data_IF_239601365052
#
_entry.id   IF_239601365052
#
_cell.length_a   1.000
_cell.length_b   1.000
_cell.length_c   1.000
_cell.angle_alpha   90.00
_cell.angle_beta   90.00
_cell.angle_gamma   90.00
#
_symmetry.space_group_name_H-M   'P 1'
#
loop_
_entity.id
_entity.type
_entity.pdbx_description
1 polymer ?
#
# COMPACT_ATOMS: atom_id res chain seq x y z
N UNK A 1 15.97 -49.84 -39.41
CA UNK A 1 15.98 -48.71 -38.66
C UNK A 1 15.46 -47.97 -40.34
N UNK A 2 14.78 -47.66 -39.95
CA UNK A 2 14.26 -46.70 -41.31
C UNK A 2 14.10 -45.30 -40.90
N UNK A 3 15.11 -44.96 -42.05
CA UNK A 3 15.88 -43.03 -41.95
C UNK A 3 14.34 -42.63 -42.70
N UNK A 4 13.57 -41.46 -41.88
CA UNK A 4 12.37 -41.06 -42.14
C UNK A 4 13.06 -39.90 -43.23
N UNK A 5 12.00 -39.97 -44.87
CA UNK A 5 12.57 -39.20 -45.97
C UNK A 5 12.34 -37.80 -45.92
N UNK A 6 13.76 -36.96 -46.14
CA UNK A 6 13.31 -35.65 -46.80
C UNK A 6 11.92 -34.68 -46.64
N UNK A 7 11.17 -35.34 -47.15
CA UNK A 7 9.82 -34.94 -47.12
C UNK A 7 8.91 -34.62 -45.75
N UNK A 8 8.89 -35.88 -45.07
CA UNK A 8 8.88 -35.69 -43.72
C UNK A 8 9.50 -34.41 -42.69
N UNK A 9 10.78 -33.99 -42.74
CA UNK A 9 11.81 -33.63 -42.52
C UNK A 9 11.50 -32.28 -42.30
N UNK A 10 10.69 -32.01 -43.87
CA UNK A 10 10.33 -30.50 -44.31
C UNK A 10 8.94 -29.68 -43.87
N UNK A 11 7.68 -30.88 -43.56
CA UNK A 11 6.96 -30.48 -43.21
C UNK A 11 6.49 -30.36 -41.39
N UNK A 12 7.41 -31.03 -40.70
CA UNK A 12 7.56 -30.71 -39.49
C UNK A 12 8.38 -29.43 -38.96
N UNK A 13 8.80 -28.89 -39.83
CA UNK A 13 10.15 -27.42 -40.13
C UNK A 13 8.97 -26.49 -40.00
N UNK A 14 8.04 -26.59 -40.86
CA UNK A 14 6.95 -25.30 -41.29
C UNK A 14 5.61 -25.29 -40.44
N UNK A 15 4.97 -26.61 -39.85
CA UNK A 15 3.83 -26.19 -38.73
C UNK A 15 4.85 -25.54 -37.36
N UNK A 16 5.62 -26.54 -37.09
CA UNK A 16 6.10 -25.85 -35.66
C UNK A 16 6.09 -24.69 -35.55
N UNK A 17 6.73 -23.65 -36.30
CA UNK A 17 7.01 -22.00 -35.67
C UNK A 17 5.85 -21.56 -35.74
N UNK A 18 4.67 -21.61 -36.42
CA UNK A 18 4.14 -20.50 -36.46
C UNK A 18 3.18 -21.38 -34.86
N UNK A 19 3.07 -22.02 -34.59
CA UNK A 19 2.33 -22.57 -33.48
C UNK A 19 3.34 -22.49 -31.81
N UNK A 20 4.70 -22.26 -32.45
CA UNK A 20 5.28 -21.93 -31.26
C UNK A 20 5.21 -20.00 -31.32
N UNK A 21 5.30 -19.69 -32.23
CA UNK A 21 4.80 -18.32 -31.94
C UNK A 21 3.62 -17.78 -31.49
N UNK A 22 2.15 -18.51 -31.78
CA UNK A 22 0.99 -18.42 -30.96
C UNK A 22 1.16 -18.64 -29.37
N UNK A 23 2.16 -20.17 -29.32
CA UNK A 23 2.05 -20.32 -27.83
C UNK A 23 3.01 -19.42 -27.18
N UNK A 24 4.27 -18.89 -27.70
CA UNK A 24 5.01 -17.72 -26.97
C UNK A 24 4.63 -16.49 -26.96
N UNK A 25 3.82 -16.19 -27.67
CA UNK A 25 2.76 -15.50 -27.92
C UNK A 25 1.72 -15.18 -26.53
N UNK A 26 1.11 -16.38 -26.37
CA UNK A 26 0.51 -16.59 -25.40
C UNK A 26 0.73 -16.24 -23.44
N UNK A 27 1.86 -16.86 -23.67
CA UNK A 27 2.89 -16.94 -22.71
C UNK A 27 3.36 -15.72 -22.23
N UNK A 28 3.21 -14.91 -23.17
CA UNK A 28 3.71 -13.21 -23.17
C UNK A 28 2.65 -12.81 -22.80
N UNK A 29 1.42 -13.00 -23.43
CA UNK A 29 0.26 -12.17 -23.01
C UNK A 29 0.38 -12.71 -21.43
N UNK A 30 0.04 -13.88 -21.32
CA UNK A 30 -0.68 -14.49 -19.87
C UNK A 30 0.71 -13.76 -18.91
N UNK A 31 1.73 -13.73 -19.24
CA UNK A 31 2.67 -12.64 -18.29
C UNK A 31 2.74 -11.71 -18.53
N UNK A 32 2.40 -10.81 -19.49
CA UNK A 32 1.99 -9.02 -19.11
C UNK A 32 0.88 -8.33 -18.22
N UNK A 33 0.50 -9.24 -17.64
CA UNK A 33 -0.37 -8.99 -16.62
C UNK A 33 0.38 -9.41 -14.91
N UNK A 34 1.57 -9.17 -15.16
CA UNK A 34 2.87 -9.00 -13.99
C UNK A 34 2.28 -7.53 -13.56
N UNK A 35 1.70 -6.50 -12.57
CA UNK A 35 1.80 -5.28 -12.46
C UNK A 35 3.24 -5.76 -11.90
N UNK A 36 3.88 -4.71 -12.60
CA UNK A 36 5.47 -4.12 -11.58
C UNK A 36 5.20 -3.26 -9.96
N UNK A 37 4.79 -4.24 -9.52
CA UNK A 37 5.06 -4.04 -8.31
C UNK A 37 6.45 -3.47 -7.87
N UNK A 38 6.76 -2.10 -8.35
CA UNK A 38 7.89 -1.70 -7.94
C UNK A 38 7.64 -1.08 -6.41
N UNK A 39 7.75 -1.98 -5.36
CA UNK A 39 7.72 -1.22 -4.08
C UNK A 39 8.79 -0.51 -3.85
N UNK A 40 9.18 0.66 -3.99
CA UNK A 40 10.44 1.15 -4.43
C UNK A 40 10.82 1.32 -2.59
N UNK A 41 11.59 0.64 -2.01
CA UNK A 41 12.28 0.31 -0.76
C UNK A 41 13.51 1.18 -0.68
N UNK A 42 13.21 2.34 -0.95
CA UNK A 42 13.96 3.34 -0.64
C UNK A 42 14.50 3.17 1.05
N UNK A 43 15.72 2.83 0.95
CA UNK A 43 16.41 2.77 2.69
C UNK A 43 17.47 3.71 3.12
N UNK A 44 16.43 4.96 3.66
CA UNK A 44 17.05 5.76 4.14
C UNK A 44 16.16 7.01 3.97
N UNK A 45 14.90 7.32 4.30
CA UNK A 45 13.99 8.73 5.31
C UNK A 45 13.13 8.13 5.52
N UNK A 46 12.33 9.03 6.64
CA UNK A 46 12.00 8.92 7.03
C UNK A 46 10.00 9.37 5.79
N UNK A 47 9.71 8.50 5.57
CA UNK A 47 8.31 8.68 4.56
C UNK A 47 9.21 8.12 3.49
N UNK A 48 9.49 7.06 2.51
CA UNK A 48 9.83 6.83 0.93
C UNK A 48 8.84 6.13 0.69
N UNK A 49 7.57 7.38 0.33
CA UNK A 49 6.55 6.95 -0.84
C UNK A 49 6.08 7.92 -1.55
N UNK A 50 6.47 8.61 -2.38
CA UNK A 50 6.13 9.59 -3.27
C UNK A 50 4.22 8.64 -3.56
N UNK A 51 3.41 9.76 -3.54
CA UNK A 51 1.65 9.16 -3.96
C UNK A 51 1.75 7.85 -4.26
N UNK A 52 0.97 7.39 -3.26
CA UNK A 52 0.31 5.94 -3.50
C UNK A 52 -0.94 5.82 -4.76
N UNK A 53 -0.66 5.34 -5.69
CA UNK A 53 -1.48 4.90 -6.80
C UNK A 53 -1.62 3.40 -6.72
N UNK A 54 -3.29 3.36 -7.00
CA UNK A 54 -4.21 1.88 -7.23
C UNK A 54 -4.76 1.96 -8.66
N UNK A 55 -4.85 1.03 -8.71
CA UNK A 55 -5.56 0.86 -10.48
C UNK A 55 -6.72 -0.20 -10.42
N UNK A 56 -7.02 -1.43 -9.38
CA UNK A 56 -7.72 -2.23 -9.42
C UNK A 56 -7.25 -2.95 -8.10
N UNK A 57 -7.67 -4.08 -7.78
CA UNK A 57 -7.67 -4.99 -6.29
C UNK A 57 -5.69 -4.97 -6.08
N UNK A 58 -5.38 -3.75 -5.48
CA UNK A 58 -4.04 -3.13 -5.25
C UNK A 58 -4.23 -3.18 -4.54
N UNK A 59 -2.46 -3.04 -3.90
CA UNK A 59 -1.90 -2.11 -2.78
C UNK A 59 -0.75 -1.48 -2.66
N UNK A 60 -0.94 -0.47 -2.05
CA UNK A 60 -0.05 0.47 -2.24
C UNK A 60 0.74 0.98 -0.72
N UNK A 61 2.18 0.78 -0.63
CA UNK A 61 2.46 1.14 0.84
C UNK A 61 3.10 2.49 0.55
N UNK A 62 3.03 2.68 1.74
CA UNK A 62 4.71 4.03 2.52
C UNK A 62 4.87 3.65 3.76
N UNK A 63 6.95 3.48 3.71
CA UNK A 63 7.08 3.44 4.59
C UNK A 63 7.21 4.32 5.40
N UNK A 64 7.04 3.81 6.99
CA UNK A 64 7.91 5.22 8.35
C UNK A 64 8.54 3.89 8.59
N UNK A 65 10.33 4.92 8.24
CA UNK A 65 11.51 4.65 9.19
C UNK A 65 11.68 5.74 10.32
N UNK A 66 11.71 5.86 10.91
CA UNK A 66 12.13 6.43 12.28
C UNK A 66 13.78 6.00 13.05
N UNK A 67 14.64 7.08 13.35
CA UNK A 67 15.95 6.67 13.82
C UNK A 67 16.10 7.93 14.61
N UNK A 68 17.20 7.67 15.50
CA UNK A 68 18.28 8.93 15.94
C UNK A 68 16.86 9.88 16.75
N UNK A 69 15.69 9.32 16.92
CA UNK A 69 14.73 10.09 17.54
C UNK A 69 15.37 10.31 19.16
N UNK A 70 15.25 11.33 19.75
CA UNK A 70 14.90 11.91 20.89
C UNK A 70 13.50 12.35 21.63
N UNK A 71 13.20 11.70 22.98
CA UNK A 71 12.28 12.33 23.58
C UNK A 71 11.55 13.53 23.28
N UNK A 72 9.78 13.20 23.10
CA UNK A 72 9.14 14.54 22.22
C UNK A 72 9.63 15.21 20.86
N UNK A 73 10.41 14.55 20.22
CA UNK A 73 10.26 14.21 18.66
C UNK A 73 9.17 14.03 18.26
N UNK A 74 8.46 14.66 17.28
CA UNK A 74 7.38 14.46 16.17
C UNK A 74 7.71 15.61 14.77
N UNK A 75 6.13 14.69 14.43
CA UNK A 75 6.50 15.15 12.85
C UNK A 75 5.10 15.32 11.94
N UNK A 76 5.08 15.60 10.84
CA UNK A 76 3.47 15.27 9.94
C UNK A 76 3.68 15.30 8.98
N UNK A 77 2.94 14.76 8.25
CA UNK A 77 2.99 14.63 6.63
C UNK A 77 1.74 14.02 5.75
N UNK A 78 1.96 14.58 4.78
CA UNK A 78 0.62 14.47 3.89
C UNK A 78 0.90 13.21 3.02
N UNK A 79 0.01 12.65 2.61
CA UNK A 79 0.12 11.22 1.98
C UNK A 79 -1.03 11.72 0.83
N UNK A 80 -0.77 11.66 -0.59
CA UNK A 80 -1.88 11.55 -1.79
C UNK A 80 -2.04 9.85 -1.53
N UNK A 81 -3.22 9.83 -2.19
CA UNK A 81 -3.47 8.47 -2.27
C UNK A 81 -4.65 8.91 -3.74
N UNK A 82 -4.02 8.08 -5.09
CA UNK A 82 -4.87 7.81 -5.97
C UNK A 82 -5.65 6.73 -6.36
N UNK A 83 -6.80 6.73 -6.79
CA UNK A 83 -6.96 5.24 -7.12
C UNK A 83 -7.15 6.06 -8.72
N UNK A 84 -6.93 4.99 -9.79
CA UNK A 84 -7.19 5.25 -10.87
C UNK A 84 -8.34 3.99 -11.16
N UNK A 85 -9.07 3.39 -10.45
CA UNK A 85 -10.06 2.11 -11.00
C UNK A 85 -10.89 2.61 -11.59
N UNK A 86 -11.23 2.12 -12.54
CA UNK A 86 -12.44 1.87 -13.24
C UNK A 86 -13.91 1.30 -12.90
N UNK A 87 -14.03 0.68 -11.67
CA UNK A 87 -14.81 -0.21 -11.10
C UNK A 87 -14.94 0.34 -9.56
N UNK A 88 -16.13 0.20 -9.09
CA UNK A 88 -16.81 0.43 -8.26
C UNK A 88 -16.05 0.28 -6.63
N UNK A 89 -15.25 0.44 -6.04
CA UNK A 89 -14.53 -0.26 -4.74
C UNK A 89 -14.75 0.21 -3.47
N UNK A 90 -13.87 -0.34 -2.70
CA UNK A 90 -13.51 0.81 -1.38
C UNK A 90 -12.00 0.15 -1.03
N UNK A 91 -11.50 1.55 -0.32
CA UNK A 91 -10.08 1.54 -0.09
C UNK A 91 -10.14 1.21 1.47
N UNK A 92 -9.38 0.76 2.40
CA UNK A 92 -9.40 0.53 3.38
C UNK A 92 -7.03 0.74 3.91
N UNK A 93 -6.96 1.76 4.67
CA UNK A 93 -5.73 1.52 5.33
C UNK A 93 -4.95 0.92 6.49
N UNK A 94 -4.29 0.52 6.47
CA UNK A 94 -3.98 -0.80 7.81
C UNK A 94 -1.95 -0.52 7.95
N UNK A 95 -1.84 -1.05 9.01
CA UNK A 95 -0.33 -1.41 9.09
C UNK A 95 0.27 -3.27 8.54
N UNK A 96 1.71 -2.59 8.10
CA UNK A 96 1.92 -3.47 7.68
C UNK A 96 3.58 -3.78 8.17
N UNK A 97 4.29 -4.67 7.97
CA UNK A 97 5.97 -5.43 8.59
C UNK A 97 6.47 -4.02 9.83
N UNK A 98 5.83 -3.96 10.77
CA UNK A 98 6.31 -3.59 11.93
C UNK A 98 7.41 -4.87 12.55
N UNK A 99 9.02 -3.66 12.13
CA UNK A 99 10.39 -4.79 12.28
C UNK A 99 10.66 -3.63 13.71
N UNK A 100 11.48 -4.09 14.72
CA UNK A 100 11.84 -3.46 15.66
C UNK A 100 12.88 -3.65 16.57
N UNK A 101 13.97 -3.46 16.95
CA UNK A 101 15.12 -3.73 17.78
C UNK A 101 14.94 -4.02 19.26
N UNK A 102 13.94 -3.13 19.08
CA UNK A 102 12.96 -2.92 21.03
C UNK A 102 11.76 -2.24 21.28
N UNK A 103 11.80 -2.24 22.60
CA UNK A 103 9.80 -1.51 22.81
C UNK A 103 9.72 -0.07 22.04
N UNK A 104 10.27 0.54 21.59
CA UNK A 104 10.39 1.28 20.27
C UNK A 104 8.94 1.75 20.38
N UNK A 105 8.16 1.12 18.91
CA UNK A 105 6.76 1.40 18.77
C UNK A 105 5.63 1.55 19.75
N UNK A 106 6.04 1.32 21.08
CA UNK A 106 5.01 1.33 22.22
C UNK A 106 4.71 2.95 22.55
N UNK A 107 5.47 3.45 21.94
CA UNK A 107 6.08 4.83 22.56
C UNK A 107 6.00 5.94 21.63
N UNK A 108 5.45 5.43 20.20
CA UNK A 108 5.79 6.14 19.25
C UNK A 108 4.00 5.99 18.67
N UNK A 109 3.81 7.26 19.26
CA UNK A 109 2.00 7.65 18.74
C UNK A 109 2.01 8.11 17.62
N UNK A 110 0.77 7.97 16.98
CA UNK A 110 0.74 8.24 15.83
C UNK A 110 -0.81 8.06 15.59
N UNK A 111 -1.20 8.96 14.49
CA UNK A 111 -2.29 9.91 14.49
C UNK A 111 -2.27 9.90 12.42
N UNK A 112 -3.73 9.70 12.08
CA UNK A 112 -4.10 9.35 10.82
C UNK A 112 -5.43 9.87 10.36
N UNK A 113 -5.54 10.75 9.74
CA UNK A 113 -6.63 11.39 9.43
C UNK A 113 -6.69 11.56 7.85
N UNK A 114 -7.86 11.16 7.31
CA UNK A 114 -8.25 11.04 5.89
C UNK A 114 -8.69 12.40 5.28
N UNK A 115 -8.62 12.97 4.32
CA UNK A 115 -9.62 14.62 4.20
C UNK A 115 -8.82 14.80 2.64
N UNK A 116 -9.30 16.08 2.22
CA UNK A 116 -8.86 16.90 0.65
C UNK A 116 -7.62 17.42 0.97
N UNK A 117 -7.40 18.40 0.28
CA UNK A 117 -6.12 19.42 -0.13
C UNK A 117 -4.78 18.95 0.20
N UNK A 118 -3.84 19.78 0.25
CA UNK A 118 -2.54 19.31 0.75
C UNK A 118 -1.64 18.73 -0.26
N UNK A 119 -0.70 18.31 -0.40
CA UNK A 119 0.18 17.60 -1.09
C UNK A 119 1.03 16.47 -0.50
N UNK A 120 1.79 15.60 -0.95
CA UNK A 120 2.75 14.72 -0.68
C UNK A 120 3.87 15.28 -0.03
N UNK A 121 4.42 15.14 1.11
CA UNK A 121 4.88 15.95 2.19
C UNK A 121 4.37 17.00 2.10
N UNK A 122 3.39 17.53 2.04
CA UNK A 122 3.04 19.32 2.56
C UNK A 122 1.06 18.96 2.87
N UNK A 123 1.50 19.18 4.09
CA UNK A 123 -0.43 19.13 4.55
C UNK A 123 -0.21 20.72 4.51
N UNK A 124 -0.08 22.19 3.99
CA UNK A 124 -0.42 22.89 3.86
C UNK A 124 -1.99 22.79 2.94
N UNK A 125 -2.68 23.67 3.31
CA UNK A 125 -4.46 23.58 2.94
C UNK A 125 -4.86 22.30 3.09
N UNK A 126 -4.83 21.10 3.80
CA UNK A 126 -4.90 20.48 4.29
C UNK A 126 -6.61 20.45 4.92
N UNK A 127 -7.57 19.75 4.69
CA UNK A 127 -8.83 19.68 4.99
C UNK A 127 -9.03 18.31 5.40
N UNK A 128 -9.51 18.04 6.77
CA UNK A 128 -9.28 16.69 7.23
C UNK A 128 -11.33 16.84 7.01
N UNK A 129 -11.81 15.03 6.51
CA UNK A 129 -13.01 14.97 6.66
C UNK A 129 -13.57 14.35 8.26
N UNK A 130 -14.61 15.14 8.36
CA UNK A 130 -15.52 15.04 9.78
C UNK A 130 -15.35 14.19 11.00
N UNK A 131 -15.21 12.48 10.01
CA UNK A 131 -15.12 11.37 10.81
C UNK A 131 -13.60 10.98 11.36
N UNK A 132 -12.91 11.93 10.53
CA UNK A 132 -11.68 12.04 11.20
C UNK A 132 -11.06 13.09 11.73
N UNK A 133 -11.28 13.94 11.76
CA UNK A 133 -10.94 15.77 12.41
C UNK A 133 -10.27 15.45 13.69
N UNK A 134 -10.69 14.61 14.77
CA UNK A 134 -9.54 14.51 16.05
C UNK A 134 -9.35 13.68 16.44
N UNK A 135 -8.56 12.88 15.14
CA UNK A 135 -7.87 11.43 15.74
C UNK A 135 -7.17 11.56 17.49
N UNK A 136 -7.48 10.42 17.97
CA UNK A 136 -7.17 10.00 19.02
C UNK A 136 -5.25 9.18 18.65
N UNK A 137 -4.17 9.94 19.46
CA UNK A 137 -2.72 9.02 19.21
C UNK A 137 -2.60 7.89 20.26
N UNK A 138 -2.18 6.79 18.96
CA UNK A 138 -2.74 5.57 19.68
C UNK A 138 -0.58 5.29 19.34
N UNK A 139 -0.09 4.03 20.09
CA UNK A 139 0.98 3.40 19.77
C UNK A 139 1.17 2.57 18.41
N UNK A 140 1.85 3.05 17.89
CA UNK A 140 2.12 2.46 16.40
C UNK A 140 1.82 0.80 16.31
N UNK A 141 2.74 0.71 17.72
CA UNK A 141 2.52 -1.22 17.76
C UNK A 141 1.27 -1.30 18.32
N UNK A 142 0.24 -0.58 18.71
CA UNK A 142 -1.51 -1.10 18.83
C UNK A 142 -2.38 -0.84 17.26
N UNK A 143 -1.92 0.16 16.56
CA UNK A 143 -2.21 0.29 15.33
C UNK A 143 -1.86 -1.23 14.47
N UNK A 144 -0.48 -1.57 14.15
CA UNK A 144 0.21 -2.74 13.97
C UNK A 144 -0.22 -3.59 14.44
N UNK A 145 -1.00 -4.13 15.59
CA UNK A 145 -1.85 -5.07 16.12
C UNK A 145 -3.24 -5.37 15.90
N UNK A 146 -3.85 -4.18 15.33
CA UNK A 146 -5.62 -4.03 15.17
C UNK A 146 -5.83 -4.02 13.68
N UNK A 147 -5.41 -2.93 13.10
CA UNK A 147 -5.17 -2.93 11.42
C UNK A 147 -3.81 -3.13 10.63
N UNK A 148 -4.45 -4.71 10.47
CA UNK A 148 -3.23 -5.77 10.12
C UNK A 148 -3.53 -6.07 8.17
N UNK A 149 -4.74 -5.85 7.78
CA UNK A 149 -5.31 -6.10 7.29
C UNK A 149 -6.69 -5.46 6.22
N UNK A 150 -7.17 -5.64 4.98
CA UNK A 150 -8.17 -5.04 4.77
C UNK A 150 -9.44 -5.04 5.26
N UNK A 151 -9.55 -6.14 6.16
CA UNK A 151 -11.29 -6.66 6.37
C UNK A 151 -10.92 -5.70 8.12
N UNK A 152 -9.90 -5.93 8.94
CA UNK A 152 -9.74 -4.47 10.02
C UNK A 152 -9.08 -3.43 9.94
N UNK A 153 -9.21 -3.25 8.44
CA UNK A 153 -8.10 -1.21 8.10
C UNK A 153 -9.12 -0.36 8.25
N UNK A 154 -8.86 0.63 8.60
CA UNK A 154 -9.30 1.85 8.91
C UNK A 154 -9.54 2.67 7.83
N UNK A 155 -10.79 3.74 7.87
CA UNK A 155 -10.95 4.61 6.81
C UNK A 155 -11.29 4.39 5.77
N UNK A 156 -12.71 3.98 5.66
CA UNK A 156 -12.93 3.29 4.64
C UNK A 156 -13.47 4.49 3.25
N UNK A 157 -13.12 4.32 2.12
CA UNK A 157 -13.30 5.71 0.99
C UNK A 157 -13.56 4.70 -0.38
N UNK A 158 -15.02 4.72 -0.15
CA UNK A 158 -15.53 4.55 -1.19
C UNK A 158 -15.16 5.60 -2.79
N UNK A 159 -14.60 4.52 -3.77
CA UNK A 159 -14.26 4.91 -4.87
C UNK A 159 -15.54 4.43 -6.47
N UNK A 160 -15.91 5.47 -6.82
CA UNK A 160 -16.85 5.05 -7.33
C UNK A 160 -16.86 4.41 -8.93
N UNK A 161 -15.18 4.35 -9.33
CA UNK A 161 -14.48 3.63 -10.59
C UNK A 161 -15.15 4.29 -11.68
N UNK A 162 -14.81 5.79 -11.80
CA UNK A 162 -15.22 6.65 -12.78
C UNK A 162 -14.32 7.62 -13.29
N UNK A 163 -13.14 6.69 -13.18
CA UNK A 163 -11.56 7.67 -13.27
C UNK A 163 -10.99 7.84 -11.94
N UNK A 164 -9.73 8.69 -12.12
CA UNK A 164 -9.28 8.90 -11.55
C UNK A 164 -9.66 9.96 -10.02
N UNK A 165 -9.56 9.58 -9.16
CA UNK A 165 -10.39 10.07 -7.48
C UNK A 165 -9.20 9.91 -6.44
N UNK A 166 -8.92 11.31 -5.66
CA UNK A 166 -7.99 11.23 -4.68
C UNK A 166 -8.18 11.33 -3.23
N UNK A 167 -7.99 11.27 -2.27
CA UNK A 167 -8.01 11.17 -0.88
C UNK A 167 -6.38 11.87 -0.23
N UNK A 168 -5.72 12.69 0.52
CA UNK A 168 -4.89 13.00 1.06
C UNK A 168 -4.99 12.34 2.85
N UNK A 169 -4.04 11.46 3.34
CA UNK A 169 -4.22 10.98 4.39
C UNK A 169 -2.56 11.89 5.18
N UNK A 170 -3.54 12.93 6.12
CA UNK A 170 -2.52 13.32 7.28
C UNK A 170 -2.23 13.20 8.06
N UNK A 171 -0.70 12.46 8.65
CA UNK A 171 0.20 11.10 9.58
C UNK A 171 0.66 12.25 10.11
N UNK A 172 0.15 12.16 11.62
CA UNK A 172 0.74 12.61 12.58
C UNK A 172 1.87 11.58 13.24
N UNK A 173 2.84 11.71 13.95
CA UNK A 173 3.58 11.08 14.81
C UNK A 173 4.27 11.96 16.04
N UNK A 174 4.70 11.05 16.98
CA UNK A 174 5.51 11.49 18.54
C UNK A 174 6.04 10.52 19.23
N UNK A 175 7.33 11.24 19.61
CA UNK A 175 8.27 9.74 20.70
C UNK A 175 7.18 10.39 21.93
N UNK A 176 6.64 9.80 22.49
CA UNK A 176 6.25 10.10 23.83
C UNK A 176 6.23 9.03 24.78
N UNK A 177 7.37 9.85 25.99
CA UNK A 177 7.81 9.07 26.77
C UNK A 177 7.19 9.44 28.32
N UNK A 178 6.13 9.97 28.32
CA UNK A 178 5.25 10.34 29.63
C UNK A 178 4.73 8.80 30.48
N UNK A 179 5.60 9.11 31.63
CA UNK A 179 5.59 7.92 32.80
C UNK A 179 6.83 7.31 32.77
N UNK A 180 7.53 7.68 31.67
CA UNK A 180 8.73 6.38 31.89
C UNK A 180 9.84 7.07 32.77
N UNK A 181 10.39 5.99 33.35
CA UNK A 181 11.59 6.77 33.95
C UNK A 181 12.79 6.67 32.84
N UNK A 182 13.78 7.82 33.91
CA UNK A 182 15.21 7.67 32.86
C UNK A 182 15.71 6.43 32.36
N UNK A 183 16.28 5.52 32.80
CA UNK A 183 16.60 4.55 32.67
C UNK A 183 15.76 3.51 31.65
N UNK A 184 14.16 3.93 31.81
CA UNK A 184 13.74 3.37 30.22
C UNK A 184 13.98 4.18 29.53
N UNK A 185 13.79 5.00 29.33
CA UNK A 185 14.26 6.04 28.16
C UNK A 185 15.65 5.54 27.33
N UNK A 186 16.66 5.79 28.31
CA UNK A 186 18.23 5.27 28.18
C UNK A 186 17.98 3.79 27.36
N UNK A 187 17.53 3.29 27.69
CA UNK A 187 16.98 1.82 27.49
C UNK A 187 16.61 1.60 26.05
N UNK A 188 15.56 2.91 25.25
CA UNK A 188 15.36 3.00 24.05
C UNK A 188 16.31 4.00 22.79
N UNK A 189 17.66 3.77 23.96
CA UNK A 189 18.85 4.77 22.92
C UNK A 189 19.50 4.15 22.01
N UNK A 190 19.58 4.58 20.97
CA UNK A 190 19.73 3.31 19.43
C UNK A 190 18.97 2.44 19.05
N UNK A 191 18.00 2.70 19.56
CA UNK A 191 16.83 2.09 18.71
C UNK A 191 16.06 2.54 17.38
N UNK A 192 15.29 1.94 16.58
CA UNK A 192 15.11 1.88 15.24
C UNK A 192 14.05 1.04 14.98
N UNK A 193 12.88 1.54 14.45
CA UNK A 193 11.43 0.84 14.25
C UNK A 193 11.36 1.13 12.54
N UNK A 194 10.60 0.16 12.02
CA UNK A 194 10.08 -0.20 10.37
C UNK A 194 8.81 -0.05 10.49
N UNK A 195 7.52 0.36 10.28
CA UNK A 195 6.26 0.23 9.86
C UNK A 195 5.71 0.49 8.46
N UNK A 196 5.12 -0.09 7.43
CA UNK A 196 4.42 0.03 6.46
C UNK A 196 2.91 0.51 6.81
N UNK A 197 2.53 1.70 6.25
CA UNK A 197 1.13 2.15 5.88
C UNK A 197 0.87 1.79 4.55
N UNK A 198 -0.24 1.04 4.64
CA UNK A 198 -0.47 0.53 3.26
C UNK A 198 -1.95 1.01 3.00
N UNK A 199 -2.89 1.69 1.80
CA UNK A 199 -3.85 1.49 1.50
C UNK A 199 -4.13 -0.10 0.49
N UNK A 200 -4.93 -0.76 0.52
CA UNK A 200 -5.68 -1.74 -0.16
C UNK A 200 -7.10 -1.20 -0.96
N UNK A 201 -7.37 -1.48 -2.52
CA UNK A 201 -8.40 -1.11 -2.56
C UNK A 201 -9.15 -2.65 -2.86
N UNK A 202 -10.30 -2.42 -2.77
CA UNK A 202 -11.33 -3.76 -3.19
C UNK A 202 -12.55 -3.32 -4.04
N UNK A 203 -12.34 -3.84 -5.40
CA UNK A 203 -14.10 -4.01 -6.00
C UNK A 203 -14.75 -4.42 -4.79
N UNK A 204 -16.06 -3.93 -5.14
CA UNK A 204 -17.59 -4.73 -4.49
C UNK A 204 -17.94 -5.11 -6.07
N UNK A 205 -18.36 -6.46 -5.58
CA UNK A 205 -18.48 -7.39 -6.62
C UNK A 205 -20.49 -6.58 -7.59
N UNK A 206 -20.19 -6.23 -8.60
CA UNK A 206 -21.83 -5.85 -9.24
C UNK A 206 -22.57 -7.27 -9.15
N UNK A 207 -23.65 -7.67 -8.31
CA UNK A 207 -24.31 -8.85 -8.27
C UNK A 207 -24.76 -8.50 -9.89
N UNK A 208 -24.60 -9.38 -10.73
CA UNK A 208 -25.44 -9.36 -12.07
C UNK A 208 -26.44 -9.25 -12.04
N UNK A 209 -27.16 -8.20 -12.22
CA UNK A 209 -28.95 -7.79 -12.50
C UNK A 209 -29.17 -8.97 -13.35
N UNK A 210 -29.96 -10.00 -13.03
CA UNK A 210 -30.74 -11.20 -13.62
C UNK A 210 -31.79 -10.17 -14.52
N UNK A 211 -31.18 -10.22 -16.03
CA UNK A 211 -32.57 -9.83 -17.20
C UNK A 211 -33.40 -10.91 -17.03
N UNK A 212 -34.84 -10.54 -16.76
CA UNK A 212 -35.62 -11.63 -16.96
C UNK A 212 -35.72 -11.65 -18.50
N UNK A 213 -35.75 -13.21 -19.01
CA UNK A 213 -36.12 -13.39 -19.68
C UNK A 213 -37.49 -13.37 -20.32
N UNK A 214 -37.53 -12.29 -21.46
CA UNK A 214 -38.95 -12.61 -22.47
C UNK A 214 -39.87 -13.99 -22.72
#
# INVERSE_FOLDING_TARGET
>A
MKKPSARVRTIVGIGGAPLAIVIAGGLVWHSSYAAFSSVTRNAGDSWSAGSVTLTDDDRGAAAFNVSGLVPGDGGTKCIVVTSNSNTPGEIRDYAANLSSSTGLPQHINFTLQMGTGGSFNDCTGFVPDAATANPTPVPIAAVAAQATSYDTGAHPWDVTGTGAQSRTYRVGWSFDTTGMTQAQIDALQGSSFTADLVWEFRTTTSTPTATPSA
#
